data_IF_166663989892
#
_entry.id   IF_166663989892
#
_cell.length_a   1.000
_cell.length_b   1.000
_cell.length_c   1.000
_cell.angle_alpha   90.00
_cell.angle_beta   90.00
_cell.angle_gamma   90.00
#
_symmetry.space_group_name_H-M   'P 1'
#
loop_
_entity.id
_entity.type
_entity.pdbx_description
1 polymer ?
#
# COMPACT_ATOMS: atom_id res chain seq x y z
N UNK A 1 -28.85 -20.36 0.53
CA UNK A 1 -28.12 -20.32 1.09
C UNK A 1 -26.52 -19.23 0.65
N UNK A 2 -26.11 -18.24 0.90
CA UNK A 2 -25.67 -17.20 0.10
C UNK A 2 -24.52 -17.54 0.02
N UNK A 3 -23.38 -17.58 -0.87
CA UNK A 3 -22.36 -18.29 -0.85
C UNK A 3 -21.12 -17.32 -0.10
N UNK A 4 -21.12 -17.43 1.09
CA UNK A 4 -20.39 -16.74 2.12
C UNK A 4 -19.04 -17.22 2.00
N UNK A 5 -17.85 -17.54 1.23
CA UNK A 5 -16.75 -18.34 0.67
C UNK A 5 -16.25 -17.21 0.20
N UNK A 6 -17.04 -16.34 -0.71
CA UNK A 6 -16.36 -15.73 -1.76
C UNK A 6 -15.89 -13.76 -1.21
N UNK A 7 -16.08 -13.96 0.41
CA UNK A 7 -16.00 -12.54 0.65
C UNK A 7 -14.53 -12.89 2.17
N UNK A 8 -14.65 -13.39 2.28
CA UNK A 8 -13.59 -14.25 2.86
C UNK A 8 -11.84 -13.96 2.15
N UNK A 9 -12.00 -13.87 0.70
CA UNK A 9 -10.64 -13.72 0.04
C UNK A 9 -10.07 -12.26 -0.64
N UNK A 10 -11.33 -11.47 -0.77
CA UNK A 10 -10.98 -9.68 -0.73
C UNK A 10 -10.32 -9.11 0.40
N UNK A 11 -10.79 -9.52 2.06
CA UNK A 11 -10.51 -8.72 3.27
C UNK A 11 -9.06 -8.84 3.47
N UNK A 12 -8.48 -10.45 2.88
CA UNK A 12 -7.04 -11.02 2.92
C UNK A 12 -5.94 -10.01 2.14
N UNK A 13 -6.14 -9.50 1.29
CA UNK A 13 -6.03 -9.29 -0.01
C UNK A 13 -5.91 -7.35 0.41
N UNK A 14 -7.04 -7.18 0.74
CA UNK A 14 -6.93 -5.77 1.26
C UNK A 14 -6.46 -5.31 2.03
N UNK A 15 -6.07 -6.56 3.23
CA UNK A 15 -5.22 -6.28 4.36
C UNK A 15 -3.96 -6.34 4.44
N UNK A 16 -3.32 -7.27 3.57
CA UNK A 16 -1.35 -7.58 2.94
C UNK A 16 -1.76 -6.05 2.20
N UNK A 17 -2.32 -5.33 1.45
CA UNK A 17 -2.17 -3.98 0.60
C UNK A 17 -1.88 -3.00 1.85
N UNK A 18 -2.25 -3.40 2.65
CA UNK A 18 -2.51 -1.73 3.68
C UNK A 18 -1.53 -1.92 4.44
N UNK A 19 -1.01 -3.60 5.23
CA UNK A 19 0.30 -3.50 5.49
C UNK A 19 1.66 -3.02 5.06
N UNK A 20 1.58 -3.76 3.84
CA UNK A 20 2.70 -2.63 3.10
C UNK A 20 2.74 -1.37 2.77
N UNK A 21 1.50 -0.64 3.02
CA UNK A 21 1.24 0.66 2.80
C UNK A 21 2.15 1.36 4.02
N UNK A 22 1.70 0.70 5.27
CA UNK A 22 2.07 1.24 6.58
C UNK A 22 4.01 0.81 6.83
N UNK A 23 4.16 -0.76 6.42
CA UNK A 23 6.15 -0.29 6.01
C UNK A 23 6.48 0.09 5.10
N UNK A 24 6.11 0.26 4.07
CA UNK A 24 6.80 1.63 3.18
C UNK A 24 6.52 2.94 4.28
N UNK A 25 5.61 3.70 4.45
CA UNK A 25 5.37 4.57 4.97
C UNK A 25 6.17 4.82 6.53
N UNK A 26 6.43 3.43 7.03
CA UNK A 26 8.05 3.68 7.98
C UNK A 26 9.24 4.11 7.49
N UNK A 27 9.01 3.17 6.63
CA UNK A 27 10.48 3.02 6.13
C UNK A 27 10.70 4.31 5.16
N UNK A 28 9.97 4.45 4.61
CA UNK A 28 10.40 6.30 4.06
C UNK A 28 10.28 7.76 5.02
N UNK A 29 9.55 7.14 6.47
CA UNK A 29 9.98 8.31 7.19
C UNK A 29 10.79 8.44 7.27
N UNK A 30 11.94 7.66 7.77
CA UNK A 30 13.30 8.45 8.08
C UNK A 30 14.08 8.94 6.70
N UNK A 31 14.08 8.53 5.54
CA UNK A 31 14.59 8.97 4.19
C UNK A 31 14.08 10.20 4.24
N UNK A 32 12.70 10.57 4.59
CA UNK A 32 12.00 11.99 4.08
C UNK A 32 13.16 12.89 4.69
N UNK A 33 13.08 12.91 6.06
CA UNK A 33 13.92 13.93 6.70
C UNK A 33 15.45 14.06 6.38
N UNK A 34 16.01 13.15 5.47
CA UNK A 34 17.42 13.70 4.75
C UNK A 34 17.36 14.20 3.33
N UNK A 35 16.12 13.43 2.57
CA UNK A 35 15.63 13.94 1.36
C UNK A 35 14.42 14.35 1.54
N UNK A 36 14.40 15.73 0.97
CA UNK A 36 13.15 16.18 0.77
C UNK A 36 12.03 15.96 -0.34
N UNK A 37 10.85 15.42 -0.28
CA UNK A 37 10.41 15.06 -1.49
C UNK A 37 10.64 13.16 -1.74
N UNK A 38 11.30 12.43 -1.57
CA UNK A 38 11.55 11.32 -1.58
C UNK A 38 10.23 10.74 -1.67
N UNK A 39 10.16 9.40 -2.19
CA UNK A 39 8.73 8.88 -2.66
C UNK A 39 9.20 7.04 -2.52
N UNK A 40 7.90 6.21 -1.69
CA UNK A 40 8.33 4.86 -2.03
C UNK A 40 7.38 4.51 -3.39
N UNK A 41 7.56 3.72 -4.56
CA UNK A 41 6.27 3.30 -5.22
C UNK A 41 6.81 1.51 -5.87
N UNK A 42 5.87 1.34 -5.89
CA UNK A 42 6.04 -0.50 -6.23
C UNK A 42 4.66 -0.61 -6.88
N UNK A 43 4.70 -1.82 -7.51
CA UNK A 43 3.32 -2.36 -8.36
C UNK A 43 2.83 -3.83 -7.99
N UNK A 44 2.01 -4.39 -7.87
CA UNK A 44 1.06 -5.58 -7.73
C UNK A 44 0.26 -5.72 -8.91
N UNK A 45 -0.19 -6.93 -8.79
CA UNK A 45 -0.83 -7.51 -9.41
C UNK A 45 -2.53 -8.45 -8.92
N UNK A 46 -3.62 -8.29 -8.94
CA UNK A 46 -5.24 -8.24 -8.49
C UNK A 46 -6.09 -8.40 -9.41
N UNK A 47 -6.23 -9.62 -9.56
CA UNK A 47 -7.30 -9.87 -10.70
C UNK A 47 -7.55 -9.42 -12.33
N UNK A 48 -6.14 -9.67 -12.61
CA UNK A 48 -5.50 -9.34 -14.21
C UNK A 48 -5.35 -8.03 -13.82
N UNK A 49 -5.67 -7.03 -13.07
CA UNK A 49 -5.09 -5.97 -13.27
C UNK A 49 -4.06 -5.44 -12.70
N UNK A 50 -3.12 -4.54 -13.56
CA UNK A 50 -1.60 -4.27 -12.72
C UNK A 50 -1.89 -2.67 -11.81
N UNK A 51 -1.73 -2.43 -10.36
CA UNK A 51 -1.81 -1.29 -9.82
C UNK A 51 -0.19 -0.85 -9.17
N UNK A 52 -0.37 0.32 -9.94
CA UNK A 52 0.70 1.23 -9.17
C UNK A 52 0.83 1.71 -8.53
N UNK A 53 1.52 1.86 -6.95
CA UNK A 53 1.44 2.63 -5.74
C UNK A 53 2.31 3.72 -6.06
N UNK A 54 2.39 4.88 -5.23
CA UNK A 54 3.17 5.72 -5.13
C UNK A 54 2.96 6.58 -3.71
N UNK A 55 3.86 6.09 -2.50
CA UNK A 55 3.52 6.89 -1.43
C UNK A 55 4.35 8.13 -1.25
N UNK A 56 4.25 9.57 -0.68
CA UNK A 56 4.90 10.24 -0.57
C UNK A 56 4.39 10.76 0.80
N UNK A 57 4.76 11.04 2.16
CA UNK A 57 4.84 11.91 2.99
C UNK A 57 4.35 12.98 2.47
N UNK A 58 3.21 13.74 3.13
CA UNK A 58 2.52 15.13 2.91
C UNK A 58 3.22 15.71 3.88
N UNK A 59 4.41 16.90 3.73
CA UNK A 59 5.00 18.41 4.37
C UNK A 59 3.89 18.77 4.80
N UNK A 60 3.49 18.81 5.68
CA UNK A 60 2.85 19.36 6.85
C UNK A 60 2.77 21.09 6.45
N UNK A 61 1.70 21.30 6.31
CA UNK A 61 1.67 23.06 5.99
C UNK A 61 1.41 23.73 7.28
#
# INVERSE_FOLDING_TARGET
MSDDSEMMFEDDAAYAVGEKVMEMAERLAPIAKITPGARAAWAFEMDGQRFEVELRLASGK
#
